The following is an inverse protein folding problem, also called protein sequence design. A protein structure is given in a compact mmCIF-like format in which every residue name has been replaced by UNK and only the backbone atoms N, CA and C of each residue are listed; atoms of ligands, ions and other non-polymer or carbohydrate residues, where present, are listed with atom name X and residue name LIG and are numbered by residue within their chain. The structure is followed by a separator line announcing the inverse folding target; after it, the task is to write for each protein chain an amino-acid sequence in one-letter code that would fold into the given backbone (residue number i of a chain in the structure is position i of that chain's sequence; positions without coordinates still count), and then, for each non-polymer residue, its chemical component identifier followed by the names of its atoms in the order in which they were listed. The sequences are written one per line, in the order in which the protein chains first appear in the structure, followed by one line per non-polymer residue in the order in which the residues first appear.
data_IF_658906193391
#
_entry.id   IF_658906193391
#
_cell.length_a   1.000
_cell.length_b   1.000
_cell.length_c   1.000
_cell.angle_alpha   90.00
_cell.angle_beta   90.00
_cell.angle_gamma   90.00
#
_symmetry.space_group_name_H-M   'P 1'
#
loop_
_entity.id
_entity.type
_entity.pdbx_description
1 polymer ?
#
# COMPACT_ATOMS: atom_id res chain seq x y z
N UNK A 1 37.83 -40.94 45.13
CA UNK A 1 38.85 -39.67 44.60
C UNK A 1 38.50 -39.38 42.96
N UNK A 2 37.21 -38.49 43.32
CA UNK A 2 37.31 -37.07 42.91
C UNK A 2 38.22 -36.76 41.75
N UNK A 3 37.66 -36.70 40.48
CA UNK A 3 38.51 -35.51 39.61
C UNK A 3 37.96 -34.25 39.49
N UNK A 4 38.29 -33.18 39.69
CA UNK A 4 37.93 -31.99 39.57
C UNK A 4 38.58 -31.29 38.26
N UNK A 5 37.70 -30.96 37.54
CA UNK A 5 38.19 -30.37 35.99
C UNK A 5 38.45 -28.48 36.74
N UNK A 6 39.63 -28.24 36.31
CA UNK A 6 39.41 -26.65 36.65
C UNK A 6 39.51 -25.79 35.39
N UNK A 7 38.73 -24.81 35.78
CA UNK A 7 38.54 -23.68 34.87
C UNK A 7 39.84 -22.65 34.64
N UNK A 8 40.02 -22.13 33.75
CA UNK A 8 40.99 -21.22 33.43
C UNK A 8 40.81 -20.26 31.55
N UNK A 9 39.37 -19.95 31.84
CA UNK A 9 39.36 -18.56 30.70
C UNK A 9 40.59 -18.43 29.63
N UNK A 10 40.56 -18.17 28.47
CA UNK A 10 40.94 -16.88 27.47
C UNK A 10 39.98 -16.68 26.19
N UNK A 11 39.47 -15.79 26.11
CA UNK A 11 39.49 -14.80 24.65
C UNK A 11 38.59 -15.68 23.89
N UNK A 12 37.15 -15.34 23.85
CA UNK A 12 36.32 -15.31 22.61
C UNK A 12 36.08 -13.97 22.15
N UNK A 13 36.52 -13.30 21.40
CA UNK A 13 36.11 -12.01 20.30
C UNK A 13 34.98 -12.72 19.51
N UNK A 14 33.75 -12.47 19.46
CA UNK A 14 32.74 -12.53 18.86
C UNK A 14 32.19 -11.42 19.23
N UNK A 15 32.27 -10.41 18.14
CA UNK A 15 31.94 -9.13 17.65
C UNK A 15 30.51 -9.69 17.26
N UNK A 16 28.93 -10.17 18.38
CA UNK A 16 28.05 -10.18 17.75
C UNK A 16 27.55 -8.91 16.38
N UNK A 17 27.43 -9.42 15.51
CA UNK A 17 26.13 -8.80 14.42
C UNK A 17 25.14 -8.83 15.15
N UNK A 18 24.17 -8.58 15.78
CA UNK A 18 22.90 -8.59 15.90
C UNK A 18 21.90 -7.98 14.80
N UNK A 19 21.20 -8.88 13.91
CA UNK A 19 20.60 -8.23 12.62
C UNK A 19 19.80 -7.36 13.52
N UNK A 20 19.49 -6.27 13.63
CA UNK A 20 18.34 -5.48 13.27
C UNK A 20 17.09 -5.67 13.15
N UNK A 21 16.58 -6.60 13.90
CA UNK A 21 15.18 -7.31 13.03
C UNK A 21 13.71 -5.91 13.66
N UNK A 22 14.12 -5.17 12.64
CA UNK A 22 12.78 -4.33 12.75
C UNK A 22 11.27 -4.90 12.63
N UNK A 23 11.48 -5.15 13.85
CA UNK A 23 9.85 -5.97 14.15
C UNK A 23 9.22 -4.59 14.10
N UNK A 24 8.33 -4.07 12.98
CA UNK A 24 7.19 -3.22 12.76
C UNK A 24 6.05 -3.88 13.31
N UNK A 25 6.30 -3.25 14.63
CA UNK A 25 4.83 -3.87 15.37
C UNK A 25 3.50 -3.10 14.60
N UNK A 26 2.98 -3.60 13.84
CA UNK A 26 1.72 -2.56 13.44
C UNK A 26 0.94 -2.75 14.82
N UNK A 27 0.80 -1.00 15.08
CA UNK A 27 -0.44 -0.90 15.91
C UNK A 27 -1.44 -1.47 15.98
N UNK A 28 -2.36 -2.16 16.67
CA UNK A 28 -3.42 -3.09 16.52
C UNK A 28 -4.34 -2.13 16.68
N UNK A 29 -5.01 -1.74 15.50
CA UNK A 29 -6.17 -0.76 15.31
C UNK A 29 -7.05 -1.78 16.37
N UNK A 30 -7.59 -1.43 17.34
CA UNK A 30 -8.72 -1.61 18.18
C UNK A 30 -10.36 -0.59 18.01
N UNK A 31 -11.06 -1.01 17.37
CA UNK A 31 -12.46 -0.40 17.80
C UNK A 31 -13.44 -1.28 18.89
N UNK A 32 -14.28 0.19 19.23
CA UNK A 32 -14.66 -0.12 20.34
C UNK A 32 -16.22 -0.05 19.99
N UNK A 33 -17.05 -1.52 20.35
CA UNK A 33 -18.50 -1.70 19.95
C UNK A 33 -18.98 -1.77 21.04
N UNK A 34 -20.16 -1.43 20.83
CA UNK A 34 -21.42 -1.19 21.86
C UNK A 34 -22.75 -1.63 21.53
N UNK A 35 -23.51 -2.01 22.14
CA UNK A 35 -24.50 -2.05 21.62
C UNK A 35 -25.99 -2.60 22.77
N UNK A 36 -27.39 -2.95 22.94
CA UNK A 36 -27.93 -3.24 23.37
C UNK A 36 -28.82 -4.47 22.76
N UNK A 37 -28.79 -5.49 23.56
CA UNK A 37 -29.22 -6.89 23.35
C UNK A 37 -31.34 -7.08 23.22
N UNK A 38 -31.66 -7.03 22.91
CA UNK A 38 -33.19 -7.09 22.83
C UNK A 38 -33.58 -8.85 22.38
N UNK A 39 -35.00 -9.10 22.99
CA UNK A 39 -36.07 -10.61 22.54
C UNK A 39 -36.62 -10.36 21.28
N UNK A 40 -37.23 -11.26 20.97
CA UNK A 40 -38.20 -10.54 20.09
C UNK A 40 -39.46 -9.71 20.58
N UNK A 41 -39.67 -9.69 22.00
CA UNK A 41 -40.81 -8.70 22.69
C UNK A 41 -39.79 -7.15 22.94
N UNK A 42 -38.79 -6.88 22.63
CA UNK A 42 -38.46 -5.96 22.85
C UNK A 42 -37.54 -5.56 24.39
N UNK A 43 -37.63 -6.73 25.12
CA UNK A 43 -37.26 -7.11 26.58
C UNK A 43 -35.88 -7.12 26.65
N UNK A 44 -34.70 -6.63 27.33
CA UNK A 44 -33.45 -6.46 27.69
C UNK A 44 -32.93 -7.60 27.59
N UNK A 45 -32.13 -8.45 26.92
CA UNK A 45 -31.17 -9.66 27.35
C UNK A 45 -30.36 -9.39 28.37
N UNK A 46 -30.28 -10.08 29.60
CA UNK A 46 -29.22 -9.96 30.66
C UNK A 46 -28.17 -10.95 30.48
N UNK A 47 -27.04 -10.71 31.51
CA UNK A 47 -26.31 -12.16 31.84
C UNK A 47 -24.87 -11.84 31.22
N UNK A 48 -24.57 -13.31 30.99
CA UNK A 48 -22.99 -13.54 30.35
C UNK A 48 -23.46 -14.26 28.52
N UNK A 49 -22.99 -13.57 27.77
CA UNK A 49 -22.74 -14.02 26.40
C UNK A 49 -21.86 -13.96 25.87
N UNK A 50 -21.74 -15.01 25.18
CA UNK A 50 -20.06 -15.57 24.36
C UNK A 50 -20.94 -14.32 23.11
N UNK A 51 -19.53 -13.37 22.71
CA UNK A 51 -19.73 -12.24 21.63
C UNK A 51 -18.24 -12.67 20.22
N UNK A 52 -18.98 -12.94 18.94
CA UNK A 52 -17.97 -12.78 18.28
C UNK A 52 -18.64 -12.04 17.12
N UNK A 53 -17.77 -11.46 16.15
CA UNK A 53 -17.38 -10.24 14.93
C UNK A 53 -17.32 -10.84 14.10
N UNK A 54 -17.77 -10.64 12.73
CA UNK A 54 -16.96 -10.98 11.44
C UNK A 54 -17.16 -9.68 10.94
N UNK A 55 -16.63 -9.13 9.76
CA UNK A 55 -16.60 -8.06 8.70
C UNK A 55 -16.59 -8.94 7.23
N UNK A 56 -17.63 -8.36 6.23
CA UNK A 56 -18.03 -8.48 4.75
C UNK A 56 -17.83 -7.83 4.17
N UNK A 57 -17.44 -8.01 2.36
CA UNK A 57 -17.50 -7.00 2.00
C UNK A 57 -19.00 -6.26 1.26
N UNK A 58 -20.03 -7.14 1.61
CA UNK A 58 -21.16 -6.88 1.67
C UNK A 58 -22.80 -6.83 2.54
N UNK A 59 -23.66 -6.20 3.02
CA UNK A 59 -24.75 -6.09 3.58
C UNK A 59 -25.32 -7.57 3.47
N UNK A 60 -25.27 -8.38 2.79
CA UNK A 60 -25.54 -9.76 2.91
C UNK A 60 -25.28 -10.90 1.87
N UNK A 61 -24.67 -11.91 2.00
CA UNK A 61 -23.70 -11.96 1.21
C UNK A 61 -22.43 -11.94 1.30
N UNK A 62 -21.11 -11.95 -0.06
CA UNK A 62 -20.30 -11.24 0.65
C UNK A 62 -19.00 -12.55 0.84
N UNK A 63 -17.76 -12.08 0.82
CA UNK A 63 -16.97 -12.49 0.70
C UNK A 63 -16.52 -11.84 2.45
N UNK A 64 -16.18 -12.91 3.38
CA UNK A 64 -15.60 -12.90 5.01
C UNK A 64 -14.12 -11.92 4.49
N UNK A 65 -14.34 -10.57 5.34
CA UNK A 65 -12.96 -10.28 5.52
C UNK A 65 -12.07 -10.18 6.36
N UNK A 66 -12.84 -9.72 7.40
CA UNK A 66 -12.02 -10.27 9.21
C UNK A 66 -13.56 -10.95 10.02
N UNK A 67 -12.33 -11.94 10.94
CA UNK A 67 -13.61 -12.51 12.06
C UNK A 67 -12.55 -12.19 13.47
N UNK A 68 -12.96 -12.51 14.38
CA UNK A 68 -12.34 -12.50 16.00
C UNK A 68 -13.68 -13.11 16.82
N UNK A 69 -13.18 -13.89 17.63
CA UNK A 69 -13.85 -14.36 18.81
C UNK A 69 -13.73 -13.27 20.12
N UNK A 70 -14.63 -12.73 20.72
CA UNK A 70 -15.05 -12.10 22.22
C UNK A 70 -14.41 -12.55 23.02
N UNK A 71 -15.32 -13.95 22.67
CA UNK A 71 -15.40 -14.64 23.79
C UNK A 71 -17.06 -14.14 25.17
N UNK A 72 -16.74 -14.38 26.04
CA UNK A 72 -18.10 -13.86 27.10
C UNK A 72 -17.82 -12.61 27.46
N UNK A 73 -19.12 -12.00 27.33
CA UNK A 73 -19.61 -10.60 27.62
C UNK A 73 -20.76 -9.95 28.79
N UNK A 74 -20.55 -9.70 29.62
CA UNK A 74 -21.73 -9.62 30.52
C UNK A 74 -22.38 -8.31 29.84
N UNK A 75 -23.91 -8.37 29.97
CA UNK A 75 -24.75 -7.67 29.03
C UNK A 75 -25.67 -7.06 30.98
N UNK A 76 -25.56 -5.50 30.67
CA UNK A 76 -26.43 -5.22 32.40
C UNK A 76 -28.12 -5.69 32.26
N UNK A 77 -28.54 -4.86 33.15
CA UNK A 77 -29.90 -4.96 33.11
C UNK A 77 -30.63 -4.66 32.52
N UNK A 78 -30.07 -3.57 30.97
CA UNK A 78 -30.76 -3.24 30.49
C UNK A 78 -30.30 -3.57 28.91
N UNK A 79 -29.92 -4.74 29.00
CA UNK A 79 -29.11 -5.54 27.21
C UNK A 79 -28.17 -5.06 26.97
N UNK A 80 -27.06 -3.86 27.48
CA UNK A 80 -26.21 -3.42 27.39
C UNK A 80 -25.09 -3.69 27.33
N UNK A 81 -24.19 -4.32 26.28
CA UNK A 81 -23.09 -4.43 26.13
C UNK A 81 -21.98 -3.37 25.56
N UNK A 82 -20.63 -3.66 25.81
CA UNK A 82 -19.44 -3.03 25.12
C UNK A 82 -18.17 -4.18 25.09
N UNK A 83 -17.47 -3.82 24.26
CA UNK A 83 -16.18 -4.82 24.12
C UNK A 83 -15.73 -3.92 22.78
N UNK A 84 -13.97 -4.47 22.87
CA UNK A 84 -12.97 -4.03 21.93
C UNK A 84 -12.32 -5.08 20.92
N UNK A 85 -12.76 -4.96 19.54
CA UNK A 85 -12.07 -5.94 18.45
C UNK A 85 -11.20 -4.95 18.11
N UNK A 86 -10.13 -6.05 17.15
CA UNK A 86 -9.32 -5.53 16.24
C UNK A 86 -7.74 -6.12 16.15
N UNK A 87 -7.66 -6.18 17.33
CA UNK A 87 -6.27 -6.98 17.68
C UNK A 87 -6.09 -8.61 17.66
N UNK A 88 -6.98 -9.41 18.20
CA UNK A 88 -7.17 -10.76 18.10
C UNK A 88 -7.68 -11.50 17.29
N UNK A 89 -8.02 -11.27 16.26
CA UNK A 89 -8.95 -11.42 14.79
C UNK A 89 -7.92 -11.89 13.60
N UNK A 90 -8.66 -11.92 12.90
CA UNK A 90 -7.62 -12.66 11.57
C UNK A 90 -8.19 -12.35 10.36
N UNK A 91 -7.83 -10.80 9.68
CA UNK A 91 -8.19 -10.98 7.83
C UNK A 91 -7.83 -11.55 7.40
N UNK A 92 -8.60 -11.59 6.19
CA UNK A 92 -8.35 -12.36 4.93
C UNK A 92 -7.83 -11.64 3.85
N UNK A 93 -6.64 -10.92 3.49
CA UNK A 93 -6.32 -10.53 1.87
C UNK A 93 -5.56 -11.08 1.27
N UNK A 94 -5.58 -10.60 0.14
CA UNK A 94 -5.15 -10.97 -1.11
C UNK A 94 -3.60 -10.17 -1.34
N UNK A 95 -2.64 -11.40 -1.34
CA UNK A 95 -1.33 -11.26 -2.25
C UNK A 95 -1.09 -11.30 -3.74
N UNK A 96 0.03 -10.27 -4.01
CA UNK A 96 0.43 -11.01 -5.57
C UNK A 96 1.77 -10.69 -5.43
N UNK A 97 2.42 -11.91 -6.27
CA UNK A 97 3.91 -12.28 -6.04
C UNK A 97 4.53 -12.62 -7.51
N UNK A 98 5.65 -12.20 -7.28
CA UNK A 98 6.05 -12.13 -8.87
C UNK A 98 6.79 -13.88 -8.90
N UNK A 99 6.45 -14.72 -9.66
CA UNK A 99 7.39 -15.93 -9.68
C UNK A 99 8.26 -16.11 -10.06
N UNK A 100 8.46 -15.62 -11.05
CA UNK A 100 9.51 -15.15 -12.38
C UNK A 100 9.36 -13.89 -13.11
N UNK A 101 10.63 -13.71 -13.93
CA UNK A 101 10.71 -12.68 -15.10
C UNK A 101 11.11 -13.65 -16.42
N UNK A 102 10.38 -13.76 -17.24
CA UNK A 102 10.50 -14.53 -18.57
C UNK A 102 11.91 -14.19 -19.18
N UNK A 103 12.69 -15.23 -19.55
CA UNK A 103 14.19 -14.71 -20.18
C UNK A 103 14.13 -15.23 -21.17
N UNK A 104 13.20 -16.03 -22.33
CA UNK A 104 12.96 -16.36 -23.40
C UNK A 104 13.44 -18.08 -23.48
N UNK A 105 14.00 -18.22 -22.98
CA UNK A 105 14.49 -20.01 -22.08
C UNK A 105 14.18 -20.65 -21.52
N UNK A 106 13.69 -20.30 -20.45
CA UNK A 106 12.82 -21.26 -18.95
C UNK A 106 11.81 -21.67 -19.36
N UNK A 107 11.09 -22.83 -19.48
CA UNK A 107 9.57 -23.15 -19.54
C UNK A 107 9.50 -23.31 -18.13
N UNK A 108 9.71 -23.24 -17.24
CA UNK A 108 9.13 -23.52 -15.61
C UNK A 108 10.08 -22.79 -14.79
N UNK A 109 8.74 -21.89 -14.23
CA UNK A 109 8.82 -20.87 -12.90
C UNK A 109 8.51 -21.65 -11.41
N UNK A 110 9.23 -21.64 -10.70
CA UNK A 110 8.90 -22.44 -9.32
C UNK A 110 8.76 -20.90 -8.26
N UNK A 111 8.16 -20.73 -7.54
CA UNK A 111 8.17 -20.12 -6.26
C UNK A 111 7.37 -21.22 -5.21
N UNK A 112 7.72 -20.49 -3.58
CA UNK A 112 7.37 -21.13 -2.51
C UNK A 112 6.60 -19.44 -1.93
N UNK A 113 5.69 -19.76 -2.06
CA UNK A 113 4.70 -18.20 -1.51
C UNK A 113 5.23 -18.00 -0.14
N UNK A 114 5.43 -16.69 0.43
CA UNK A 114 5.49 -16.40 1.53
C UNK A 114 4.64 -16.38 2.75
N UNK A 115 3.29 -16.27 1.99
CA UNK A 115 2.41 -16.49 3.08
C UNK A 115 1.42 -18.33 2.93
N UNK A 116 0.85 -18.57 3.68
CA UNK A 116 0.06 -19.97 3.69
C UNK A 116 -1.07 -19.31 2.93
N UNK A 117 -1.40 -19.49 1.52
CA UNK A 117 -2.57 -19.65 0.44
C UNK A 117 -3.82 -20.19 1.22
N UNK A 118 -5.05 -19.54 0.90
CA UNK A 118 -6.09 -19.98 1.67
C UNK A 118 -6.56 -21.16 0.31
N UNK A 119 -6.92 -22.42 0.67
CA UNK A 119 -7.59 -23.32 -0.50
C UNK A 119 -8.90 -22.58 -1.45
N UNK A 120 -8.27 -22.95 -2.60
CA UNK A 120 -8.93 -22.74 -4.07
C UNK A 120 -8.58 -21.26 -4.60
N UNK A 121 -7.87 -20.35 -3.43
CA UNK A 121 -7.23 -19.08 -4.21
C UNK A 121 -6.23 -18.51 -4.73
N UNK A 122 -5.27 -19.38 -5.02
CA UNK A 122 -4.52 -19.31 -6.03
C UNK A 122 -4.47 -19.29 -7.25
N UNK A 123 -3.99 -18.45 -7.88
CA UNK A 123 -3.69 -17.89 -9.51
C UNK A 123 -2.82 -17.47 -10.05
N UNK A 124 -2.03 -17.84 -11.37
CA UNK A 124 -1.21 -17.61 -11.60
C UNK A 124 -1.37 -16.82 -13.05
N UNK A 125 -0.57 -15.96 -13.65
CA UNK A 125 -0.60 -14.94 -14.66
C UNK A 125 0.41 -14.87 -15.08
N UNK A 126 0.96 -14.63 -16.70
CA UNK A 126 1.82 -13.65 -16.97
C UNK A 126 1.42 -12.17 -17.67
N UNK A 127 0.05 -11.94 -18.43
CA UNK A 127 -0.46 -11.41 -19.02
C UNK A 127 -1.04 -12.06 -20.21
N UNK A 128 -0.87 -12.88 -20.31
CA UNK A 128 -1.02 -13.93 -21.55
C UNK A 128 -2.20 -15.09 -21.14
N UNK A 129 -1.60 -15.98 -20.49
CA UNK A 129 -2.15 -16.93 -19.71
C UNK A 129 -2.59 -17.09 -18.61
N UNK A 130 -3.65 -17.46 -18.13
CA UNK A 130 -3.93 -17.97 -16.78
C UNK A 130 -4.65 -19.00 -16.43
N UNK A 131 -3.80 -19.26 -15.07
CA UNK A 131 -4.37 -20.85 -14.45
C UNK A 131 -4.85 -20.60 -13.17
N UNK A 132 -5.83 -21.21 -12.22
CA UNK A 132 -6.43 -20.80 -11.53
C UNK A 132 -6.84 -22.68 -10.64
N UNK A 133 -6.46 -22.25 -9.31
CA UNK A 133 -6.93 -23.81 -8.65
C UNK A 133 -8.46 -24.33 -9.04
N UNK A 134 -9.15 -23.27 -9.40
CA UNK A 134 -10.68 -24.05 -9.81
C UNK A 134 -11.16 -23.90 -10.98
N UNK A 135 -10.15 -23.06 -12.23
CA UNK A 135 -10.68 -23.34 -13.41
C UNK A 135 -9.83 -23.75 -14.26
N UNK A 136 -8.56 -24.67 -13.38
CA UNK A 136 -7.37 -24.77 -14.31
C UNK A 136 -6.78 -23.76 -15.47
N UNK A 137 -6.40 -24.01 -16.61
CA UNK A 137 -5.56 -23.29 -17.71
C UNK A 137 -6.03 -22.38 -18.51
N UNK A 138 -6.00 -21.24 -18.70
CA UNK A 138 -6.75 -21.10 -20.23
C UNK A 138 -6.24 -21.59 -21.13
N UNK A 139 -5.36 -22.19 -21.35
CA UNK A 139 -4.58 -22.56 -22.57
C UNK A 139 -4.00 -23.82 -22.28
N UNK A 140 -4.76 -25.24 -21.40
CA UNK A 140 -3.73 -26.64 -21.60
C UNK A 140 -2.76 -26.72 -22.45
N UNK A 141 -3.18 -26.58 -24.06
CA UNK A 141 -1.94 -27.36 -24.91
C UNK A 141 -0.69 -26.28 -24.35
N UNK A 142 -0.94 -25.03 -24.01
CA UNK A 142 0.45 -23.90 -23.83
C UNK A 142 1.07 -23.57 -22.43
N UNK A 143 0.00 -23.31 -21.70
CA UNK A 143 0.11 -23.28 -20.80
C UNK A 143 -0.34 -24.14 -19.13
N UNK A 144 0.21 -24.38 -18.03
CA UNK A 144 -0.40 -25.48 -17.38
C UNK A 144 0.13 -24.34 -15.65
N UNK A 145 -0.39 -24.62 -14.42
CA UNK A 145 -0.23 -24.02 -13.40
C UNK A 145 -0.43 -25.45 -12.45
N UNK A 146 0.35 -25.29 -11.10
CA UNK A 146 0.09 -26.14 -10.07
C UNK A 146 0.27 -25.15 -9.23
N UNK A 147 -0.36 -25.74 -7.90
CA UNK A 147 -0.30 -25.30 -6.14
C UNK A 147 -0.08 -26.68 -5.62
N UNK A 148 0.64 -26.53 -4.92
CA UNK A 148 0.93 -27.51 -3.81
C UNK A 148 1.12 -27.13 -2.45
N UNK A 149 -0.60 -27.17 -1.47
CA UNK A 149 -0.44 -26.93 -0.22
C UNK A 149 0.29 -27.24 0.31
N UNK A 150 0.78 -28.10 0.47
CA UNK A 150 2.01 -28.57 1.83
C UNK A 150 3.04 -28.08 1.67
N UNK A 151 3.70 -27.98 0.43
CA UNK A 151 5.12 -26.58 0.39
C UNK A 151 4.89 -25.82 0.25
N UNK A 152 3.64 -24.75 -0.26
CA UNK A 152 3.15 -23.55 -0.46
C UNK A 152 3.55 -23.21 -2.13
N UNK A 153 4.50 -24.26 -3.08
CA UNK A 153 5.26 -24.46 -4.30
C UNK A 153 3.93 -23.77 -5.11
N UNK A 154 4.09 -23.15 -5.63
CA UNK A 154 3.55 -22.75 -7.26
C UNK A 154 4.50 -22.92 -8.34
N UNK A 155 3.75 -23.77 -9.32
CA UNK A 155 4.88 -23.56 -10.40
C UNK A 155 3.57 -23.01 -12.05
N UNK A 156 4.59 -22.29 -12.36
CA UNK A 156 4.01 -22.01 -14.02
C UNK A 156 4.92 -22.61 -14.89
N UNK A 157 4.10 -23.31 -15.67
CA UNK A 157 4.82 -24.09 -17.02
C UNK A 157 4.45 -23.87 -18.32
N UNK A 158 4.92 -23.67 -19.29
CA UNK A 158 4.54 -23.49 -20.72
C UNK A 158 5.54 -24.44 -21.72
N UNK A 159 4.30 -25.38 -22.30
CA UNK A 159 4.48 -26.56 -23.05
C UNK A 159 4.57 -26.33 -24.66
N UNK A 160 4.38 -25.10 -24.96
CA UNK A 160 4.51 -24.74 -26.44
C UNK A 160 5.95 -24.14 -26.55
N UNK A 161 6.48 -23.86 -25.55
CA UNK A 161 7.66 -23.27 -25.80
C UNK A 161 7.81 -21.75 -24.91
N UNK A 162 9.23 -21.73 -24.67
CA UNK A 162 9.74 -20.41 -23.78
C UNK A 162 9.39 -19.16 -24.35
N UNK A 163 8.43 -18.88 -23.20
CA UNK A 163 7.63 -17.43 -23.29
C UNK A 163 8.92 -16.35 -24.09
N UNK A 164 8.29 -15.49 -24.32
CA UNK A 164 9.20 -14.21 -24.96
C UNK A 164 9.67 -13.69 -23.76
N UNK A 165 10.92 -13.05 -23.49
CA UNK A 165 11.69 -12.47 -22.39
C UNK A 165 10.93 -10.92 -22.24
N UNK A 166 10.70 -10.59 -20.40
CA UNK A 166 10.65 -9.44 -20.62
C UNK A 166 9.67 -9.61 -19.51
N UNK A 167 8.42 -10.34 -19.61
CA UNK A 167 7.32 -10.74 -19.01
C UNK A 167 7.12 -11.13 -17.38
N UNK A 168 6.37 -10.73 -16.67
CA UNK A 168 6.32 -11.03 -15.48
C UNK A 168 5.56 -12.07 -14.91
N UNK A 169 5.71 -12.69 -14.50
CA UNK A 169 4.88 -14.34 -13.77
C UNK A 169 4.16 -13.66 -12.82
N UNK A 170 3.33 -13.49 -12.23
CA UNK A 170 3.02 -13.25 -11.35
C UNK A 170 1.16 -14.21 -10.33
N UNK A 171 1.91 -14.67 -9.31
CA UNK A 171 0.55 -15.12 -8.32
C UNK A 171 0.36 -14.19 -7.96
N UNK A 172 -1.56 -14.53 -7.46
CA UNK A 172 -1.98 -13.96 -6.84
C UNK A 172 -2.99 -15.09 -5.64
N UNK A 173 -3.32 -14.77 -4.45
CA UNK A 173 -3.89 -15.82 -3.46
C UNK A 173 -4.36 -15.09 -2.26
N UNK A 174 -5.38 -15.75 -1.36
CA UNK A 174 -5.92 -14.91 -0.58
C UNK A 174 -4.92 -15.87 0.65
N UNK A 175 -4.54 -14.95 1.71
CA UNK A 175 -4.08 -15.26 3.20
C UNK A 175 -4.62 -14.73 4.64
N UNK A 176 -4.50 -15.20 5.63
CA UNK A 176 -4.56 -14.92 7.09
C UNK A 176 -3.70 -13.78 6.73
N UNK A 177 -3.67 -12.88 8.24
CA UNK A 177 -3.13 -11.90 8.61
C UNK A 177 -3.87 -11.36 9.99
N UNK A 178 -2.73 -11.56 11.02
CA UNK A 178 -3.26 -10.69 12.38
C UNK A 178 -4.16 -9.42 12.29
N UNK A 179 -4.86 -9.08 13.06
CA UNK A 179 -5.44 -7.85 13.04
C UNK A 179 -6.59 -7.73 12.29
N UNK A 180 -6.88 -6.52 12.31
CA UNK A 180 -8.33 -6.07 11.66
C UNK A 180 -7.54 -5.45 10.30
N UNK A 181 -6.32 -4.58 10.25
CA UNK A 181 -6.00 -3.74 9.62
C UNK A 181 -5.98 -4.10 7.70
N UNK A 182 -6.10 -5.55 7.67
CA UNK A 182 -5.87 -6.11 6.28
C UNK A 182 -7.08 -5.81 5.78
N UNK A 183 -8.11 -6.40 6.53
CA UNK A 183 -9.50 -5.94 6.08
C UNK A 183 -10.45 -4.59 5.88
N UNK A 184 -9.26 -3.61 6.61
CA UNK A 184 -9.87 -2.16 6.25
C UNK A 184 -8.95 -1.62 5.30
N UNK A 185 -7.71 -2.81 4.79
CA UNK A 185 -7.02 -2.00 3.91
C UNK A 185 -7.68 -2.11 2.45
N UNK A 186 -8.28 -2.78 2.15
CA UNK A 186 -9.30 -3.25 0.77
C UNK A 186 -10.95 -3.22 1.37
N UNK A 187 -11.28 -3.09 -0.15
CA UNK A 187 -13.26 -3.33 0.17
C UNK A 187 -13.78 -2.15 -0.01
N UNK A 188 -14.63 -1.85 -1.14
CA UNK A 188 -15.65 -0.66 -1.64
C UNK A 188 -16.68 -0.75 -0.27
N UNK A 189 -16.73 -1.55 0.07
CA UNK A 189 -17.57 -1.37 1.74
C UNK A 189 -17.29 -2.30 2.92
N UNK A 190 -17.91 -2.15 4.46
CA UNK A 190 -17.37 -2.90 5.16
C UNK A 190 -18.87 -3.15 6.53
N UNK A 191 -19.37 -4.07 6.69
CA UNK A 191 -20.65 -4.93 7.17
C UNK A 191 -20.02 -5.66 8.30
N UNK A 192 -20.29 -5.24 9.37
CA UNK A 192 -20.30 -5.95 10.20
C UNK A 192 -21.34 -6.73 10.80
N UNK A 193 -21.01 -8.11 10.97
CA UNK A 193 -21.51 -8.94 11.83
C UNK A 193 -21.44 -9.53 13.01
N UNK A 194 -22.15 -9.40 14.40
CA UNK A 194 -22.79 -9.82 15.68
C UNK A 194 -23.24 -11.07 15.24
N UNK A 195 -22.56 -12.50 16.10
CA UNK A 195 -22.72 -13.35 16.70
C UNK A 195 -22.77 -13.28 18.55
N UNK A 196 -24.26 -13.81 18.98
CA UNK A 196 -24.51 -13.92 19.87
C UNK A 196 -24.63 -15.18 20.47
N UNK A 197 -23.63 -16.15 21.45
CA UNK A 197 -23.61 -17.63 21.39
C UNK A 197 -23.63 -18.53 20.32
N UNK A 198 -23.35 -17.77 18.99
CA UNK A 198 -23.03 -18.85 18.00
C UNK A 198 -23.83 -18.38 16.93
N UNK A 199 -25.31 -17.43 17.53
CA UNK A 199 -26.21 -17.13 16.72
C UNK A 199 -25.78 -15.66 16.13
N UNK A 200 -25.65 -15.91 14.90
CA UNK A 200 -25.65 -14.48 13.63
C UNK A 200 -27.39 -14.19 13.62
N UNK A 201 -26.51 -12.26 13.83
CA UNK A 201 -27.77 -11.76 14.29
C UNK A 201 -28.33 -11.39 12.63
N UNK A 202 -29.56 -11.01 13.06
CA UNK A 202 -29.74 -10.92 11.55
C UNK A 202 -29.74 -9.65 10.29
N UNK A 203 -28.84 -8.80 10.68
CA UNK A 203 -28.43 -7.33 10.37
C UNK A 203 -27.04 -7.44 10.38
N UNK A 204 -26.19 -7.00 9.32
CA UNK A 204 -25.40 -6.57 9.63
C UNK A 204 -24.81 -4.86 9.29
N UNK A 205 -24.29 -3.98 9.92
CA UNK A 205 -23.88 -2.67 10.00
C UNK A 205 -23.24 -2.28 8.92
N UNK A 206 -23.42 -1.27 8.80
CA UNK A 206 -22.07 -0.52 7.76
C UNK A 206 -21.10 0.14 8.80
N UNK A 207 -20.08 -0.83 8.59
CA UNK A 207 -18.78 0.08 9.33
C UNK A 207 -18.92 1.33 8.15
N UNK A 208 -19.09 2.54 8.62
CA UNK A 208 -18.41 3.69 7.99
C UNK A 208 -17.18 4.23 8.45
N UNK A 209 -16.21 3.70 7.87
CA UNK A 209 -14.67 4.26 7.80
C UNK A 209 -15.05 5.73 7.86
N UNK A 210 -14.91 6.52 9.49
CA UNK A 210 -14.74 7.80 9.27
C UNK A 210 -13.20 7.95 8.49
N UNK A 211 -12.92 8.79 7.81
CA UNK A 211 -11.96 8.89 6.87
C UNK A 211 -10.83 9.16 7.68
N UNK A 212 -10.76 8.93 8.88
CA UNK A 212 -9.78 9.58 9.88
C UNK A 212 -8.76 8.35 10.31
N UNK A 213 -9.59 6.98 9.83
CA UNK A 213 -8.51 5.53 10.58
C UNK A 213 -7.87 5.49 9.54
N UNK A 214 -8.06 5.26 8.43
CA UNK A 214 -7.34 4.80 7.34
C UNK A 214 -5.44 5.83 7.54
N UNK A 215 -5.68 7.19 8.22
CA UNK A 215 -5.15 7.86 7.90
C UNK A 215 -3.89 7.68 8.83
N UNK A 216 -4.44 6.99 10.01
CA UNK A 216 -3.38 7.28 11.54
C UNK A 216 -1.92 6.18 11.13
N UNK A 217 -1.98 5.42 10.19
CA UNK A 217 -0.53 4.40 9.70
C UNK A 217 0.51 5.50 9.10
N UNK A 218 0.02 6.41 8.87
CA UNK A 218 0.98 7.27 7.63
C UNK A 218 1.44 8.32 8.42
N UNK A 219 1.59 8.93 9.91
CA UNK A 219 1.62 9.86 10.87
C UNK A 219 2.61 9.43 11.40
N UNK A 220 3.28 7.85 11.27
CA UNK A 220 4.49 7.93 11.94
C UNK A 220 5.84 7.10 11.04
N UNK A 221 5.40 7.56 10.00
CA UNK A 221 6.66 7.13 9.20
C UNK A 221 7.14 8.13 8.30
N UNK A 222 6.58 9.33 8.40
CA UNK A 222 7.31 10.69 7.98
C UNK A 222 8.54 11.22 8.61
N UNK A 223 8.59 10.64 9.47
CA UNK A 223 10.51 11.09 10.56
C UNK A 223 11.07 10.20 10.06
N UNK A 224 11.12 10.03 9.14
CA UNK A 224 12.75 9.78 8.43
C UNK A 224 12.74 10.84 7.06
N UNK A 225 12.71 12.46 7.54
CA UNK A 225 13.30 13.07 6.38
C UNK A 225 14.49 13.50 7.41
N UNK A 226 15.42 13.35 7.08
CA UNK A 226 17.10 13.57 7.45
C UNK A 226 17.16 14.79 6.44
N UNK A 227 17.41 15.70 8.36
CA UNK A 227 17.54 17.00 7.98
C UNK A 227 16.88 18.40 7.25
N UNK A 228 16.13 19.29 7.56
CA UNK A 228 16.28 20.48 7.62
C UNK A 228 15.32 20.93 6.91
N UNK A 229 14.25 21.34 7.40
CA UNK A 229 13.34 22.74 7.36
C UNK A 229 12.39 22.69 6.33
N UNK A 230 11.05 21.80 6.14
CA UNK A 230 9.88 21.95 5.74
C UNK A 230 8.96 22.67 6.57
N UNK A 231 8.99 24.12 6.38
CA UNK A 231 7.86 24.66 6.95
C UNK A 231 6.48 23.85 5.98
N UNK A 232 5.98 23.05 6.75
CA UNK A 232 4.65 23.26 5.96
C UNK A 232 3.57 24.65 6.29
N UNK A 233 3.44 25.25 5.11
CA UNK A 233 2.56 26.27 4.92
C UNK A 233 1.17 25.81 4.92
N UNK A 234 0.53 25.82 5.54
CA UNK A 234 -0.61 25.04 6.07
C UNK A 234 -1.57 25.94 5.02
N UNK A 235 -1.95 25.19 3.23
CA UNK A 235 -3.04 26.00 2.57
C UNK A 235 -4.17 25.05 2.22
N UNK A 236 -5.20 25.65 2.80
CA UNK A 236 -6.68 25.18 2.27
C UNK A 236 -6.83 25.28 1.14
N UNK A 237 -7.09 23.91 -0.17
CA UNK A 237 -7.52 23.92 -1.15
C UNK A 237 -9.01 24.82 -1.14
N UNK A 238 -9.42 25.57 -1.93
CA UNK A 238 -10.62 25.97 -2.46
C UNK A 238 -11.35 25.31 -2.98
N UNK A 239 -12.03 24.18 -2.24
CA UNK A 239 -13.02 22.74 -2.39
C UNK A 239 -13.80 23.23 -4.27
N UNK A 240 -13.40 22.86 -5.13
CA UNK A 240 -14.90 22.85 -6.38
C UNK A 240 -13.80 22.84 -7.55
N UNK A 241 -12.49 23.40 -7.74
CA UNK A 241 -11.81 22.90 -8.79
C UNK A 241 -11.06 21.95 -9.64
N UNK A 242 -11.59 21.47 -10.72
CA UNK A 242 -11.04 20.72 -11.91
C UNK A 242 -9.46 20.78 -11.88
N UNK A 243 -8.95 21.80 -11.33
CA UNK A 243 -7.90 22.00 -11.30
C UNK A 243 -7.19 22.23 -9.94
N UNK A 244 -5.87 21.83 -9.83
CA UNK A 244 -5.04 21.48 -8.78
C UNK A 244 -3.71 22.54 -8.89
N UNK A 245 -3.11 23.46 -7.76
CA UNK A 245 -1.74 23.98 -8.05
C UNK A 245 -1.36 23.47 -6.91
N UNK A 246 -0.10 22.75 -7.11
CA UNK A 246 0.83 21.92 -5.97
C UNK A 246 1.46 22.50 -6.08
N UNK A 247 2.05 23.48 -4.68
CA UNK A 247 3.52 23.91 -4.56
C UNK A 247 4.76 23.45 -4.64
N UNK A 248 5.26 22.96 -5.57
CA UNK A 248 6.61 22.50 -5.15
C UNK A 248 7.85 23.49 -5.13
N UNK A 249 7.88 23.80 -3.92
CA UNK A 249 9.19 24.53 -3.66
C UNK A 249 10.24 23.89 -3.49
N UNK A 250 11.30 23.81 -4.91
CA UNK A 250 12.47 24.15 -4.56
C UNK A 250 13.52 25.03 -4.29
N UNK A 251 14.26 25.18 -3.28
CA UNK A 251 15.03 26.53 -2.40
C UNK A 251 16.46 25.38 -2.57
N UNK A 252 17.55 25.53 -3.76
CA UNK A 252 18.55 24.73 -3.57
C UNK A 252 19.64 25.40 -4.21
N UNK A 253 20.92 25.63 -4.41
CA UNK A 253 22.11 25.53 -4.75
C UNK A 253 22.96 24.17 -5.77
N UNK A 254 21.94 22.94 -5.79
CA UNK A 254 22.61 21.98 -5.27
C UNK A 254 21.93 21.59 -6.83
N UNK A 255 23.18 20.96 -8.03
CA UNK A 255 22.35 19.76 -8.83
C UNK A 255 22.18 18.30 -7.95
N UNK A 256 20.58 18.05 -8.54
CA UNK A 256 20.56 16.74 -8.18
C UNK A 256 19.52 17.08 -7.41
N UNK A 257 18.72 17.95 -6.79
CA UNK A 257 18.04 18.03 -6.09
C UNK A 257 16.56 17.73 -6.39
N UNK A 258 15.95 16.59 -5.34
CA UNK A 258 14.51 15.98 -5.92
C UNK A 258 13.85 16.96 -4.75
N UNK A 259 12.31 17.46 -5.14
CA UNK A 259 11.32 17.44 -4.44
C UNK A 259 10.03 16.68 -4.39
N UNK A 260 9.32 16.16 -3.68
CA UNK A 260 8.06 15.24 -3.97
C UNK A 260 6.84 16.29 -3.54
N UNK A 261 5.92 16.00 -4.16
CA UNK A 261 4.08 16.49 -3.93
C UNK A 261 3.61 14.84 -3.99
N UNK A 262 2.23 15.13 -3.49
CA UNK A 262 1.40 13.95 -3.32
C UNK A 262 0.22 14.90 -3.95
N UNK A 263 -0.41 13.89 -5.18
CA UNK A 263 -1.37 14.19 -5.69
C UNK A 263 -2.81 13.86 -4.97
N UNK A 264 -3.72 14.46 -5.36
CA UNK A 264 -4.89 14.26 -4.05
C UNK A 264 -5.26 13.02 -4.74
N UNK A 265 -6.03 11.72 -4.26
CA UNK A 265 -6.45 10.50 -4.32
C UNK A 265 -8.02 11.05 -4.88
N UNK A 266 -8.41 12.04 -4.94
CA UNK A 266 -9.85 12.74 -5.57
C UNK A 266 -9.90 12.75 -7.40
N UNK A 267 -8.54 12.66 -7.60
CA UNK A 267 -8.10 12.80 -9.22
C UNK A 267 -8.42 11.11 -9.47
N UNK A 268 -9.32 10.93 -10.82
CA UNK A 268 -9.07 9.41 -11.18
C UNK A 268 -8.36 9.74 -12.58
N UNK A 269 -7.92 11.13 -12.75
CA UNK A 269 -7.50 11.15 -14.13
C UNK A 269 -6.57 12.49 -14.24
N UNK A 270 -5.47 12.29 -14.93
CA UNK A 270 -4.96 13.63 -15.06
C UNK A 270 -4.31 13.75 -16.81
N UNK A 271 -4.93 14.73 -17.44
CA UNK A 271 -5.32 15.30 -18.45
C UNK A 271 -3.90 16.01 -19.27
N UNK A 272 -3.47 16.87 -17.97
CA UNK A 272 -2.47 17.54 -18.33
C UNK A 272 -1.51 18.44 -17.20
N UNK A 273 -0.24 18.53 -17.44
CA UNK A 273 0.46 18.94 -16.40
C UNK A 273 1.04 20.60 -16.79
N UNK A 274 0.85 21.70 -15.95
CA UNK A 274 1.09 23.09 -16.44
C UNK A 274 2.54 23.12 -15.42
N UNK A 275 3.51 23.15 -15.83
CA UNK A 275 5.20 23.45 -15.02
C UNK A 275 5.31 25.02 -15.30
N UNK A 276 5.47 25.76 -14.20
CA UNK A 276 5.99 26.88 -13.86
C UNK A 276 6.84 27.28 -13.11
N UNK A 277 8.13 27.36 -13.26
CA UNK A 277 9.10 27.05 -12.68
C UNK A 277 9.68 29.10 -13.16
N UNK A 278 10.41 29.60 -12.06
CA UNK A 278 11.05 30.85 -12.27
C UNK A 278 12.55 30.52 -11.38
N UNK A 279 13.49 31.32 -12.64
CA UNK A 279 15.00 30.84 -12.46
C UNK A 279 15.60 32.16 -12.10
N UNK A 280 15.15 32.74 -10.51
CA UNK A 280 15.98 34.23 -10.38
C UNK A 280 17.43 33.92 -10.76
N UNK A 281 18.06 34.80 -11.63
CA UNK A 281 19.66 34.54 -11.60
C UNK A 281 19.98 35.72 -11.57
N UNK A 282 21.29 36.08 -11.00
CA UNK A 282 22.32 37.34 -11.72
C UNK A 282 23.67 36.71 -11.64
N UNK A 283 23.93 36.61 -12.85
CA UNK A 283 25.32 36.95 -13.45
C UNK A 283 25.18 36.27 -15.09
N UNK A 284 26.80 36.51 -15.40
CA UNK A 284 26.76 36.48 -16.93
C UNK A 284 27.33 35.35 -17.79
N UNK A 285 26.71 34.18 -17.21
CA UNK A 285 27.42 32.73 -17.85
C UNK A 285 26.39 32.16 -18.28
N UNK A 286 26.05 31.60 -19.69
CA UNK A 286 25.25 30.43 -20.05
C UNK A 286 25.40 29.42 -19.73
N UNK A 287 23.90 29.18 -19.24
CA UNK A 287 23.75 27.75 -17.58
C UNK A 287 22.74 26.99 -18.73
N UNK A 288 22.94 25.52 -19.17
CA UNK A 288 21.63 24.53 -19.41
C UNK A 288 21.07 24.17 -17.83
N UNK A 289 19.75 24.02 -18.14
CA UNK A 289 19.55 23.32 -16.68
C UNK A 289 18.30 22.29 -17.38
N UNK A 290 18.33 21.49 -16.87
CA UNK A 290 17.49 19.87 -17.08
C UNK A 290 16.53 20.22 -15.91
N UNK A 291 15.59 20.09 -16.48
CA UNK A 291 13.98 20.04 -15.08
C UNK A 291 13.59 18.61 -15.55
N UNK A 292 13.08 17.35 -14.66
CA UNK A 292 12.71 16.50 -15.00
C UNK A 292 11.38 15.97 -14.24
N UNK A 293 10.48 15.85 -14.60
CA UNK A 293 9.08 15.64 -14.20
C UNK A 293 8.91 13.70 -13.87
N UNK A 294 9.06 13.23 -12.59
CA UNK A 294 8.13 11.72 -12.63
C UNK A 294 7.12 11.74 -11.81
N UNK A 295 6.00 11.16 -12.30
CA UNK A 295 4.72 10.41 -11.76
C UNK A 295 5.35 9.22 -11.35
N UNK A 296 5.21 8.90 -9.79
CA UNK A 296 5.39 7.94 -9.44
C UNK A 296 4.21 7.17 -8.60
N UNK A 297 3.74 6.37 -9.19
CA UNK A 297 2.58 5.15 -8.44
C UNK A 297 3.44 3.88 -7.05
N UNK A 298 3.21 4.54 -5.65
CA UNK A 298 3.67 3.82 -4.78
C UNK A 298 2.49 3.03 -4.40
N UNK A 299 3.15 1.60 -3.94
CA UNK A 299 2.53 0.55 -3.37
C UNK A 299 3.61 0.10 -2.57
N UNK A 300 3.47 -0.46 -1.24
CA UNK A 300 4.02 -1.15 -0.23
C UNK A 300 5.80 -0.62 -0.64
N UNK A 301 5.74 1.00 -0.66
CA UNK A 301 7.16 1.23 -0.98
C UNK A 301 7.89 1.01 -1.89
N UNK A 302 7.54 0.73 -3.22
CA UNK A 302 7.38 0.21 -4.38
C UNK A 302 6.96 1.47 -5.26
N UNK A 303 7.88 2.52 -6.11
CA UNK A 303 7.81 3.39 -7.03
C UNK A 303 7.48 2.77 -8.47
N UNK A 304 6.37 2.65 -8.82
CA UNK A 304 6.24 2.40 -9.90
C UNK A 304 6.08 3.90 -11.14
N UNK A 305 7.44 3.95 -12.25
CA UNK A 305 7.12 5.13 -13.30
C UNK A 305 5.55 5.25 -13.70
N UNK A 306 5.07 5.88 -13.77
CA UNK A 306 3.80 6.60 -14.97
C UNK A 306 4.03 6.90 -16.01
N UNK A 307 5.38 8.31 -15.26
CA UNK A 307 5.41 9.48 -16.72
C UNK A 307 6.67 10.07 -16.44
N UNK A 308 7.59 9.87 -17.32
CA UNK A 308 8.48 10.97 -17.45
C UNK A 308 8.44 12.25 -18.35
N UNK A 309 9.07 13.32 -18.11
CA UNK A 309 9.33 14.36 -18.89
C UNK A 309 10.53 14.78 -18.52
N UNK A 310 11.40 15.76 -19.64
CA UNK A 310 12.81 15.85 -19.02
C UNK A 310 12.51 17.52 -20.25
N UNK A 311 12.96 18.39 -19.48
CA UNK A 311 13.12 19.72 -20.85
C UNK A 311 14.38 20.47 -19.78
N UNK A 312 15.80 20.47 -20.97
CA UNK A 312 16.43 21.26 -21.38
C UNK A 312 15.95 22.89 -21.25
N UNK A 313 16.46 23.64 -20.64
CA UNK A 313 16.29 25.12 -20.78
C UNK A 313 17.67 25.70 -20.86
N UNK A 314 17.96 26.39 -21.29
CA UNK A 314 18.72 27.47 -21.42
C UNK A 314 18.56 29.32 -21.10
N UNK A 315 18.86 29.53 -19.53
CA UNK A 315 18.22 30.98 -19.07
C UNK A 315 19.68 31.62 -19.35
N UNK A 316 18.75 33.14 -20.06
CA UNK A 316 19.48 34.19 -19.57
C UNK A 316 18.93 34.84 -18.55
N UNK A 317 19.58 35.91 -17.76
CA UNK A 317 19.12 36.65 -16.84
C UNK A 317 17.34 36.64 -16.22
N UNK A 318 17.32 35.95 -15.15
CA UNK A 318 15.62 35.94 -14.78
C UNK A 318 14.91 35.00 -15.70
N UNK A 319 15.33 33.91 -16.22
CA UNK A 319 14.36 33.02 -17.12
C UNK A 319 13.14 32.33 -16.25
N UNK A 320 12.52 31.89 -17.28
CA UNK A 320 11.01 31.73 -16.25
C UNK A 320 10.73 30.58 -17.72
N UNK A 321 10.08 28.63 -17.20
CA UNK A 321 9.92 27.80 -17.55
C UNK A 321 8.69 27.96 -17.58
N UNK A 322 7.91 27.98 -18.37
CA UNK A 322 6.27 27.61 -18.66
C UNK A 322 6.21 26.66 -19.59
N UNK A 323 5.59 25.55 -19.60
CA UNK A 323 5.47 24.18 -20.37
C UNK A 323 4.02 23.38 -20.13
N UNK A 324 3.03 23.30 -20.61
CA UNK A 324 2.11 22.63 -20.43
C UNK A 324 1.99 21.49 -21.16
N UNK A 325 2.02 20.23 -20.54
CA UNK A 325 2.14 18.94 -21.41
C UNK A 325 0.92 18.11 -20.95
N UNK A 326 0.45 17.80 -22.16
CA UNK A 326 -0.80 17.01 -22.43
C UNK A 326 -0.12 16.01 -22.00
N UNK A 327 -1.16 15.35 -20.66
CA UNK A 327 -0.70 13.58 -20.41
C UNK A 327 -2.21 13.17 -20.54
N UNK A 328 -2.24 11.66 -20.38
CA UNK A 328 -3.40 10.67 -20.38
C UNK A 328 -3.34 9.89 -19.41
N UNK A 329 -3.07 10.19 -18.02
CA UNK A 329 -2.68 9.28 -17.60
C UNK A 329 -4.38 8.71 -15.91
N UNK A 330 -4.18 7.13 -16.33
CA UNK A 330 -5.40 7.15 -15.42
C UNK A 330 -5.11 6.51 -13.98
N UNK A 331 -5.76 7.51 -13.11
CA UNK A 331 -5.03 7.18 -11.39
C UNK A 331 -5.69 6.00 -10.51
N UNK A 332 -4.87 5.16 -10.21
CA UNK A 332 -5.88 3.98 -9.62
C UNK A 332 -6.00 4.68 -8.14
N UNK A 333 -7.40 4.85 -7.20
CA UNK A 333 -7.54 5.27 -6.34
C UNK A 333 -6.58 4.31 -4.82
N UNK A 334 -6.53 3.14 -5.37
CA UNK A 334 -6.13 2.59 -4.41
C UNK A 334 -4.39 2.59 -3.94
N UNK A 335 -3.77 3.73 -4.73
CA UNK A 335 -2.18 3.96 -4.89
C UNK A 335 -1.98 5.39 -4.36
N UNK A 336 -1.07 5.34 -3.41
CA UNK A 336 -0.48 6.82 -3.91
C UNK A 336 0.48 7.58 -4.85
N UNK A 337 -0.27 8.50 -5.40
CA UNK A 337 0.50 9.31 -6.84
C UNK A 337 1.00 10.12 -6.20
N UNK A 338 2.44 10.51 -6.65
CA UNK A 338 3.56 11.60 -6.45
C UNK A 338 3.95 11.86 -7.79
N UNK A 339 4.27 13.34 -7.52
CA UNK A 339 5.12 13.71 -9.00
C UNK A 339 6.62 14.25 -7.68
N UNK A 340 7.69 13.78 -9.00
CA UNK A 340 8.97 13.81 -8.75
C UNK A 340 9.08 15.28 -9.18
N UNK A 341 9.67 16.30 -8.82
CA UNK A 341 11.05 17.27 -9.72
C UNK A 341 11.99 17.41 -9.24
N UNK A 342 12.84 17.09 -10.36
CA UNK A 342 14.51 16.90 -9.88
C UNK A 342 14.37 18.28 -10.86
N UNK A 343 16.56 18.29 -10.35
CA UNK A 343 16.69 19.31 -10.89
C UNK A 343 17.96 19.19 -11.22
N UNK A 344 18.87 18.84 -12.67
CA UNK A 344 19.97 19.27 -12.74
C UNK A 344 20.84 20.52 -13.72
N UNK A 345 21.69 20.39 -13.37
CA UNK A 345 22.86 21.38 -14.22
C UNK A 345 23.79 21.99 -14.78
N UNK A 346 24.48 21.57 -15.59
CA UNK A 346 25.41 21.29 -16.46
C UNK A 346 26.77 22.09 -15.67
N UNK A 347 27.16 23.11 -14.96
CA UNK A 347 27.86 23.70 -14.38
C UNK A 347 27.21 25.05 -13.57
N UNK A 348 27.94 25.02 -12.24
CA UNK A 348 27.62 26.20 -11.23
C UNK A 348 26.30 26.15 -10.68
N UNK A 349 26.17 27.15 -9.72
CA UNK A 349 24.84 26.98 -8.60
C UNK A 349 24.10 27.73 -9.14
N UNK A 350 22.82 27.37 -9.78
CA UNK A 350 21.68 27.79 -9.90
C UNK A 350 20.96 27.62 -9.13
N UNK A 351 19.62 28.24 -8.59
CA UNK A 351 18.89 28.74 -7.95
C UNK A 351 17.05 28.56 -8.50
N UNK A 352 16.44 27.44 -8.10
CA UNK A 352 14.57 27.51 -8.28
C UNK A 352 14.56 28.39 -6.83
N UNK A 353 13.44 29.20 -7.00
CA UNK A 353 12.93 29.51 -6.07
C UNK A 353 11.61 29.37 -6.04
N UNK A 354 10.87 29.27 -7.05
CA UNK A 354 9.64 29.37 -7.15
C UNK A 354 9.08 28.08 -8.27
N UNK A 355 8.42 27.11 -7.90
CA UNK A 355 7.60 26.61 -9.11
C UNK A 355 6.69 25.78 -8.84
N UNK A 356 5.72 26.13 -9.53
CA UNK A 356 3.94 25.99 -9.52
C UNK A 356 3.56 24.93 -10.54
N UNK A 357 2.87 23.58 -10.15
CA UNK A 357 2.75 22.62 -10.52
C UNK A 357 0.84 22.95 -10.72
N UNK A 358 0.13 22.79 -11.98
CA UNK A 358 -1.28 22.45 -12.08
C UNK A 358 -1.02 21.40 -12.68
N UNK A 359 -2.34 20.68 -11.78
CA UNK A 359 -2.61 19.33 -12.47
C UNK A 359 -4.08 19.61 -12.83
N UNK A 360 -4.24 18.72 -14.18
CA UNK A 360 -6.23 19.48 -14.51
C UNK A 360 -6.71 18.10 -14.62
N UNK A 361 -7.93 18.07 -14.04
CA UNK A 361 -8.71 16.71 -13.81
C UNK A 361 -8.85 15.96 -15.65
#
# INVERSE_FOLDING_TARGET
MKYAIKKNLLTTLLCAIFPVISIHAAVPSLINYQGRLTDASGDPVTGDKTLAVAIYDAASGGNLLYSESIGVTALDERGIYSFQFGAAGTSIVTKSETVGTTDGTLTVYNKVLTETALTNTVSITDGTYTWSQTSGSSSPSDFLGSFDSGSGTVSAIYISGAPAAGRTVTVTYSCEVEGISGALAGGAEHWLQLSVNGIVQSTRDRVLAVPFALRSGVSNTSLQADDLAVQQVLWRPTMFDSNITLPIRITTSSSGASRYANIPVRFSKISQIKLDCYLPYSGSFGYSSEVELVILRSKEYVNEVLYTFSKTSSATVNGRITETLPVNIELDPSFIHKVKLTYETDTGTAYIYDCVMTVDE
#
